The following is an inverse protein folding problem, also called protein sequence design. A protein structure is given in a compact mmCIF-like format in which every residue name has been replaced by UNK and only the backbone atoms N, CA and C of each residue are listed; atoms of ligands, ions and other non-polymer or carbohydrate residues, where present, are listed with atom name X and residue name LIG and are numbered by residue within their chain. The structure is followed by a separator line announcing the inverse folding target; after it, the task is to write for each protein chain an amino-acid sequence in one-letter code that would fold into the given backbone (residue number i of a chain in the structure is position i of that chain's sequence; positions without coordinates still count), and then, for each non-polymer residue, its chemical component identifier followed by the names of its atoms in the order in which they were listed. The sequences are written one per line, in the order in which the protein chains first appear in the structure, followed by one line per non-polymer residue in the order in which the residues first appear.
data_IF_067880594105
#
_entry.id   IF_067880594105
#
_cell.length_a   1.000
_cell.length_b   1.000
_cell.length_c   1.000
_cell.angle_alpha   90.00
_cell.angle_beta   90.00
_cell.angle_gamma   90.00
#
_symmetry.space_group_name_H-M   'P 1'
#
loop_
_entity.id
_entity.type
_entity.pdbx_description
1 polymer ?
#
# COMPACT_ATOMS: atom_id res chain seq x y z
N UNK A 1 19.40 -23.55 -13.55
CA UNK A 1 18.91 -22.07 -13.58
C UNK A 1 18.94 -21.33 -13.15
N UNK A 2 20.32 -20.45 -12.08
CA UNK A 2 20.34 -19.65 -11.15
C UNK A 2 18.82 -18.79 -11.24
N UNK A 3 17.94 -18.86 -10.33
CA UNK A 3 17.26 -18.07 -9.98
C UNK A 3 17.46 -16.85 -10.02
N UNK A 4 16.63 -15.04 -10.19
CA UNK A 4 16.88 -14.17 -9.87
C UNK A 4 16.64 -13.81 -8.69
N UNK A 5 17.98 -13.11 -7.95
CA UNK A 5 17.33 -12.69 -6.63
C UNK A 5 16.90 -10.83 -6.40
N UNK A 6 15.70 -11.63 -5.29
CA UNK A 6 15.15 -10.24 -5.07
C UNK A 6 15.36 -9.92 -3.63
N UNK A 7 15.41 -8.15 -3.90
CA UNK A 7 15.47 -7.81 -2.03
C UNK A 7 13.96 -7.14 -1.91
N UNK A 8 13.12 -7.71 -1.09
CA UNK A 8 11.95 -6.90 -0.50
C UNK A 8 11.82 -6.19 0.73
N UNK A 9 11.77 -4.57 0.76
CA UNK A 9 11.63 -3.75 1.83
C UNK A 9 10.23 -3.88 2.58
N UNK A 10 10.38 -4.06 3.45
CA UNK A 10 8.40 -3.87 4.19
C UNK A 10 7.94 -5.58 4.05
N UNK A 11 9.01 -6.30 3.85
CA UNK A 11 8.80 -7.74 3.56
C UNK A 11 7.43 -8.80 4.37
N UNK A 12 7.18 -7.26 5.19
CA UNK A 12 6.16 -8.40 6.50
C UNK A 12 4.97 -7.71 6.55
N UNK A 13 5.08 -6.43 5.78
CA UNK A 13 3.35 -6.03 5.60
C UNK A 13 2.74 -6.29 4.33
N UNK A 14 1.58 -5.82 4.36
CA UNK A 14 0.47 -6.65 3.77
C UNK A 14 0.69 -6.58 2.05
N UNK A 15 1.40 -5.77 1.55
CA UNK A 15 1.86 -5.96 0.01
C UNK A 15 3.32 -6.84 -0.28
N UNK A 16 4.09 -6.59 1.01
CA UNK A 16 5.46 -7.03 1.12
C UNK A 16 5.52 -8.81 1.30
N UNK A 17 4.64 -9.37 1.82
CA UNK A 17 4.47 -10.30 2.26
C UNK A 17 3.65 -11.02 1.38
N UNK A 18 3.29 -10.64 0.56
CA UNK A 18 1.92 -11.41 -0.77
C UNK A 18 3.02 -11.02 -1.87
N UNK A 19 3.94 -10.53 -1.77
CA UNK A 19 5.31 -10.36 -3.07
C UNK A 19 5.99 -11.49 -3.13
N UNK A 20 6.31 -11.70 -1.56
CA UNK A 20 7.62 -12.23 -1.35
C UNK A 20 7.11 -13.84 -1.77
N UNK A 21 6.09 -14.55 -1.21
CA UNK A 21 5.20 -15.33 -1.61
C UNK A 21 5.16 -15.99 -3.19
N UNK A 22 5.08 -14.70 -4.05
CA UNK A 22 4.61 -14.98 -4.96
C UNK A 22 6.13 -15.13 -5.81
N UNK A 23 6.88 -14.11 -5.48
CA UNK A 23 8.43 -14.26 -5.82
C UNK A 23 9.07 -15.49 -5.56
N UNK A 24 8.94 -16.07 -4.89
CA UNK A 24 8.93 -17.38 -4.06
C UNK A 24 8.87 -18.66 -4.96
N UNK A 25 7.47 -18.28 -5.11
CA UNK A 25 6.40 -19.59 -5.97
C UNK A 25 7.06 -19.38 -7.21
N UNK A 26 7.75 -18.37 -8.03
CA UNK A 26 8.03 -17.87 -9.03
C UNK A 26 9.61 -18.55 -9.55
N UNK A 27 10.23 -19.38 -8.10
CA UNK A 27 11.07 -19.64 -8.16
C UNK A 27 12.56 -18.64 -7.82
N UNK A 28 12.30 -17.04 -7.60
CA UNK A 28 13.12 -16.19 -7.16
C UNK A 28 13.59 -16.51 -6.06
N UNK A 29 15.20 -15.78 -5.59
CA UNK A 29 15.76 -16.00 -4.37
C UNK A 29 14.99 -14.69 -3.66
N UNK A 30 15.08 -14.39 -2.45
CA UNK A 30 14.38 -13.58 -1.58
C UNK A 30 14.81 -13.41 -0.71
N UNK A 31 15.12 -12.45 -0.87
CA UNK A 31 15.77 -11.41 0.83
C UNK A 31 14.92 -10.22 1.43
N UNK A 32 14.12 -10.49 1.98
CA UNK A 32 13.54 -9.88 2.90
C UNK A 32 13.68 -8.81 4.19
N UNK A 33 13.89 -7.39 3.86
CA UNK A 33 14.16 -6.53 5.10
C UNK A 33 13.06 -6.81 6.13
N UNK A 34 13.74 -7.23 7.28
CA UNK A 34 12.76 -6.87 8.47
C UNK A 34 13.43 -6.12 9.77
N UNK A 35 12.63 -5.91 10.36
CA UNK A 35 12.95 -5.10 11.71
C UNK A 35 13.21 -5.97 13.04
N UNK A 36 12.11 -7.12 12.82
CA UNK A 36 12.56 -7.85 13.82
C UNK A 36 12.02 -9.69 13.17
N UNK A 37 13.24 -10.37 13.04
CA UNK A 37 13.46 -11.69 12.48
C UNK A 37 12.27 -13.08 12.77
N UNK A 38 11.97 -12.96 14.12
CA UNK A 38 11.13 -13.87 14.95
C UNK A 38 9.67 -13.51 14.62
N UNK A 39 9.61 -12.10 14.59
CA UNK A 39 7.78 -11.43 14.15
C UNK A 39 7.89 -11.97 12.58
N UNK A 40 8.39 -11.99 11.63
CA UNK A 40 8.66 -12.44 10.20
C UNK A 40 8.63 -13.92 10.22
N UNK A 41 9.62 -14.84 11.05
CA UNK A 41 8.97 -15.97 11.03
C UNK A 41 7.87 -16.73 11.46
N UNK A 42 7.36 -16.10 12.28
CA UNK A 42 5.98 -16.18 13.27
C UNK A 42 4.46 -16.28 11.98
N UNK A 43 4.65 -14.89 11.05
CA UNK A 43 3.50 -14.83 10.03
C UNK A 43 4.24 -15.20 9.31
N UNK A 44 4.86 -15.88 8.84
CA UNK A 44 5.56 -16.78 7.10
C UNK A 44 6.77 -18.16 7.93
N UNK A 45 5.82 -18.76 8.87
CA UNK A 45 6.76 -19.91 8.77
C UNK A 45 7.59 -20.72 8.31
N UNK A 46 6.55 -21.03 7.19
CA UNK A 46 7.09 -21.62 5.84
C UNK A 46 8.01 -21.17 4.74
N UNK A 47 8.17 -19.59 4.94
CA UNK A 47 8.90 -18.74 3.98
C UNK A 47 10.35 -19.81 3.15
N UNK A 48 10.36 -19.60 2.40
CA UNK A 48 11.82 -19.54 2.13
C UNK A 48 12.62 -18.36 1.52
N UNK A 49 11.88 -17.49 2.14
CA UNK A 49 12.30 -16.17 2.55
C UNK A 49 13.67 -16.33 3.21
N UNK A 50 14.41 -15.36 3.00
CA UNK A 50 16.52 -14.96 3.94
C UNK A 50 15.66 -14.01 4.13
N UNK A 51 15.05 -13.79 5.55
CA UNK A 51 15.08 -12.36 6.18
C UNK A 51 16.40 -11.84 6.71
N UNK A 52 17.10 -10.78 6.36
CA UNK A 52 17.54 -9.97 6.56
C UNK A 52 16.74 -8.53 7.83
N UNK A 53 17.68 -8.45 8.95
CA UNK A 53 17.95 -7.51 9.95
C UNK A 53 18.09 -6.20 9.91
N UNK A 54 17.18 -5.45 9.85
CA UNK A 54 17.35 -4.44 9.44
C UNK A 54 16.53 -2.96 9.64
N UNK A 55 16.39 -1.72 9.42
CA UNK A 55 15.47 -0.56 9.13
C UNK A 55 15.65 0.28 8.28
N UNK A 56 15.12 0.57 7.47
CA UNK A 56 14.33 1.49 6.25
C UNK A 56 15.14 2.61 6.86
N UNK A 57 15.11 3.23 8.05
CA UNK A 57 16.03 4.33 8.68
C UNK A 57 17.48 4.71 8.99
N UNK A 58 17.96 2.92 8.66
CA UNK A 58 19.32 2.89 8.42
C UNK A 58 19.79 2.05 7.48
N UNK A 59 19.67 2.52 6.29
CA UNK A 59 20.15 1.86 4.77
C UNK A 59 21.75 1.48 4.89
N UNK A 60 23.02 2.10 5.28
CA UNK A 60 24.24 1.44 5.25
C UNK A 60 24.10 0.35 6.32
N UNK A 61 23.38 -0.15 7.35
CA UNK A 61 23.37 -1.14 7.77
C UNK A 61 23.34 -2.53 7.41
N UNK A 62 22.05 -1.97 6.31
CA UNK A 62 22.05 -3.44 5.41
C UNK A 62 22.43 -3.87 4.38
N UNK A 63 23.05 -2.26 3.90
CA UNK A 63 23.71 -2.25 2.44
C UNK A 63 24.22 -3.35 1.39
N UNK A 64 24.93 -3.61 2.59
CA UNK A 64 25.97 -5.37 2.17
C UNK A 64 25.15 -6.57 1.71
N UNK A 65 23.84 -6.64 1.76
CA UNK A 65 22.83 -7.07 1.85
C UNK A 65 22.32 -6.99 0.27
N UNK A 66 22.50 -6.04 -0.37
CA UNK A 66 21.92 -5.64 -1.77
C UNK A 66 23.30 -6.33 -2.38
N UNK A 67 24.10 -6.89 -2.27
CA UNK A 67 25.10 -7.14 -3.05
C UNK A 67 24.61 -8.34 -4.12
N UNK A 68 25.03 -8.83 -5.13
CA UNK A 68 24.22 -9.88 -5.82
C UNK A 68 22.80 -9.90 -5.74
N UNK A 69 21.92 -8.48 -5.74
CA UNK A 69 20.54 -8.29 -6.06
C UNK A 69 20.06 -8.44 -7.77
N UNK A 70 19.47 -8.83 -7.93
CA UNK A 70 18.74 -8.56 -9.41
C UNK A 70 17.67 -7.32 -9.22
N UNK A 71 17.12 -7.21 -8.64
CA UNK A 71 15.25 -6.72 -8.43
C UNK A 71 15.30 -5.83 -6.94
N UNK A 72 15.35 -4.72 -6.94
CA UNK A 72 14.78 -4.02 -5.26
C UNK A 72 13.78 -3.65 -5.48
N UNK A 73 12.48 -5.12 -4.73
CA UNK A 73 11.17 -4.08 -4.51
C UNK A 73 10.76 -3.04 -3.36
N UNK A 74 10.53 -1.93 -2.75
CA UNK A 74 10.66 -1.10 -2.32
C UNK A 74 9.05 -0.87 -1.90
N UNK A 75 8.54 -1.31 -1.15
CA UNK A 75 7.33 -1.41 -0.51
C UNK A 75 7.06 -1.09 0.87
N UNK A 76 8.14 -0.63 1.55
CA UNK A 76 8.46 0.06 2.88
C UNK A 76 7.70 1.42 2.83
N UNK A 77 7.11 1.40 3.65
CA UNK A 77 6.70 2.87 4.09
C UNK A 77 6.27 3.40 5.73
N UNK A 78 6.11 4.38 6.11
CA UNK A 78 5.56 5.14 7.27
C UNK A 78 4.22 5.44 6.47
N UNK A 79 3.24 4.97 6.96
CA UNK A 79 1.82 4.75 6.62
C UNK A 79 0.89 4.66 7.55
N UNK A 80 0.76 3.53 8.80
CA UNK A 80 -0.02 2.97 9.60
C UNK A 80 -0.28 4.07 10.95
N UNK A 81 0.80 4.56 11.08
CA UNK A 81 1.27 5.27 11.96
C UNK A 81 0.89 6.97 12.18
N UNK A 82 0.59 7.37 10.73
CA UNK A 82 0.00 8.94 10.33
C UNK A 82 -1.44 8.82 10.77
N UNK A 83 -2.13 7.55 11.11
CA UNK A 83 -3.74 7.52 11.41
C UNK A 83 -3.85 7.65 13.16
N UNK A 84 -2.92 7.87 13.53
CA UNK A 84 -2.51 7.91 15.25
C UNK A 84 -2.32 9.02 15.42
N UNK A 85 -2.84 10.07 16.20
CA UNK A 85 -2.34 11.08 16.68
C UNK A 85 -1.00 11.52 16.77
N UNK A 86 -0.34 12.52 16.61
CA UNK A 86 0.96 13.45 16.55
C UNK A 86 1.73 14.35 16.14
N UNK A 87 3.11 14.28 15.64
CA UNK A 87 3.79 15.17 14.61
C UNK A 87 4.20 14.00 13.76
N UNK A 88 3.98 13.43 12.48
CA UNK A 88 4.56 12.74 12.12
C UNK A 88 5.46 12.84 11.10
N UNK A 89 5.32 14.46 10.38
CA UNK A 89 6.11 14.65 9.52
C UNK A 89 7.24 14.69 9.16
N UNK A 90 8.31 15.22 9.83
CA UNK A 90 9.58 14.47 10.04
C UNK A 90 10.16 13.21 9.25
N UNK A 91 9.35 12.31 10.87
CA UNK A 91 9.51 10.76 10.30
C UNK A 91 9.50 10.45 8.79
N UNK A 92 7.72 10.76 8.57
CA UNK A 92 7.26 10.28 7.30
C UNK A 92 7.96 10.78 5.81
N UNK A 93 8.72 12.26 6.46
CA UNK A 93 9.19 12.49 5.56
C UNK A 93 10.93 11.70 5.51
N UNK A 94 11.58 11.41 6.27
CA UNK A 94 13.03 10.63 6.00
C UNK A 94 12.67 9.26 5.80
N UNK A 95 11.49 8.63 6.85
CA UNK A 95 11.57 7.24 6.08
C UNK A 95 10.97 7.22 4.08
N UNK A 96 9.99 8.07 4.06
CA UNK A 96 9.07 7.83 2.85
C UNK A 96 9.95 8.67 1.74
N UNK A 97 10.42 9.52 1.85
CA UNK A 97 11.40 10.33 0.69
C UNK A 97 13.12 9.97 0.86
N UNK A 98 13.61 10.30 2.06
CA UNK A 98 15.12 10.55 2.32
C UNK A 98 15.96 9.06 2.00
N UNK A 99 15.21 8.33 3.10
CA UNK A 99 15.86 6.86 3.10
C UNK A 99 15.15 6.08 1.85
N UNK A 100 14.15 6.68 0.87
CA UNK A 100 14.32 5.90 -0.51
C UNK A 100 15.09 5.84 -1.45
N UNK A 101 15.93 7.22 -1.38
CA UNK A 101 17.02 7.74 -1.68
C UNK A 101 17.88 6.77 -1.90
N UNK A 102 18.34 7.28 -0.60
CA UNK A 102 19.44 6.43 0.19
C UNK A 102 19.72 4.77 -0.09
N UNK A 103 18.27 4.19 0.11
CA UNK A 103 18.13 2.46 -0.79
C UNK A 103 18.30 2.69 -2.59
N UNK A 104 17.85 3.73 -2.73
CA UNK A 104 18.62 3.86 -4.29
C UNK A 104 19.59 4.03 -4.75
N UNK A 105 20.50 4.79 -4.17
CA UNK A 105 22.32 4.97 -4.29
C UNK A 105 22.82 3.74 -3.61
N UNK A 106 22.29 2.89 -2.31
CA UNK A 106 22.71 2.22 -2.02
C UNK A 106 22.96 0.71 -3.12
N UNK A 107 21.47 0.62 -3.35
CA UNK A 107 21.43 -0.46 -4.60
C UNK A 107 22.49 -0.15 -5.33
N UNK A 108 22.74 1.15 -6.22
CA UNK A 108 23.27 1.09 -7.76
C UNK A 108 24.65 1.07 -7.60
N UNK A 109 24.70 1.59 -5.79
CA UNK A 109 26.27 1.30 -5.41
C UNK A 109 26.81 -0.25 -5.07
N UNK A 110 25.72 -1.31 -5.69
CA UNK A 110 26.24 -2.23 -4.74
C UNK A 110 25.74 -3.56 -6.49
N UNK A 111 25.59 -2.52 -7.34
CA UNK A 111 25.45 -3.01 -8.92
C UNK A 111 24.14 -3.70 -9.54
N UNK A 112 22.86 -3.13 -8.23
CA UNK A 112 21.58 -3.46 -8.71
C UNK A 112 21.13 -2.73 -10.14
N UNK A 113 20.72 -3.23 -11.05
CA UNK A 113 19.68 -2.52 -12.14
C UNK A 113 19.02 -2.19 -12.10
N UNK A 114 18.01 -2.28 -11.05
CA UNK A 114 16.38 -2.15 -11.62
C UNK A 114 15.99 -2.12 -10.10
N UNK A 115 14.74 -0.97 -9.67
CA UNK A 115 14.28 -0.58 -8.48
C UNK A 115 12.66 -0.76 -9.22
N UNK A 116 11.98 -1.25 -8.35
CA UNK A 116 10.13 -1.10 -8.44
C UNK A 116 9.71 -0.78 -6.90
N UNK A 117 9.59 0.40 -7.22
CA UNK A 117 8.66 1.55 -6.12
C UNK A 117 7.31 1.57 -5.45
N UNK A 118 7.18 1.23 -4.54
CA UNK A 118 5.62 1.44 -4.50
C UNK A 118 5.45 2.90 -3.89
N UNK A 119 4.60 3.86 -5.03
CA UNK A 119 3.80 4.73 -4.84
C UNK A 119 2.73 4.60 -4.03
N UNK A 120 1.65 5.63 -4.52
CA UNK A 120 0.48 5.63 -4.40
C UNK A 120 -0.58 5.89 -5.22
N UNK A 121 -1.70 5.86 -5.65
CA UNK A 121 -2.24 6.42 -6.78
C UNK A 121 -3.26 7.23 -6.37
N UNK A 122 -3.11 7.68 -4.89
CA UNK A 122 -3.57 8.99 -4.07
C UNK A 122 -2.90 10.31 -4.48
N UNK A 123 -1.66 10.15 -5.38
CA UNK A 123 -0.46 10.70 -6.27
C UNK A 123 -1.29 11.75 -7.46
N UNK A 124 -2.31 11.29 -7.83
CA UNK A 124 -2.57 11.17 -8.77
C UNK A 124 -3.96 12.55 -9.28
N UNK A 125 -3.89 13.70 -9.73
CA UNK A 125 -4.86 14.40 -9.88
C UNK A 125 -6.37 14.31 -10.48
N UNK A 126 -7.59 13.62 -10.14
CA UNK A 126 -8.70 13.42 -10.11
C UNK A 126 -9.84 14.21 -10.49
N UNK A 127 -10.80 13.93 -11.46
CA UNK A 127 -11.77 15.54 -11.68
C UNK A 127 -12.80 14.43 -11.60
N UNK A 128 -14.34 14.88 -11.66
CA UNK A 128 -15.73 14.15 -11.34
C UNK A 128 -15.78 13.77 -12.69
N UNK A 129 -16.60 12.48 -12.88
CA UNK A 129 -16.46 11.80 -14.40
C UNK A 129 -15.71 10.81 -15.24
N UNK A 130 -14.52 11.47 -14.93
CA UNK A 130 -13.39 10.96 -15.48
C UNK A 130 -12.41 10.36 -14.89
N UNK A 131 -12.12 9.09 -15.77
CA UNK A 131 -10.83 8.27 -15.09
C UNK A 131 -9.62 8.71 -15.07
N UNK A 132 -9.17 8.90 -14.28
CA UNK A 132 -7.69 9.96 -13.97
C UNK A 132 -6.20 9.07 -14.64
N UNK A 133 -5.28 9.15 -15.40
CA UNK A 133 -4.58 8.18 -16.25
C UNK A 133 -2.98 9.02 -15.22
N UNK A 134 -2.06 8.11 -15.87
CA UNK A 134 -1.06 8.42 -15.21
C UNK A 134 0.15 10.23 -15.87
N UNK A 135 -0.64 10.47 -16.76
CA UNK A 135 -0.60 11.77 -17.43
C UNK A 135 -1.22 12.76 -16.57
N UNK A 136 -1.93 12.55 -15.57
CA UNK A 136 -2.67 13.64 -14.91
C UNK A 136 -1.57 14.08 -14.09
N UNK A 137 -1.74 15.50 -13.97
CA UNK A 137 -0.84 16.16 -12.56
C UNK A 137 -0.62 15.80 -11.49
N UNK A 138 0.20 15.97 -10.37
CA UNK A 138 -0.16 15.45 -8.81
C UNK A 138 -1.54 16.37 -8.20
N UNK A 139 -1.83 15.52 -7.06
CA UNK A 139 -3.42 15.94 -6.77
C UNK A 139 -2.86 16.98 -5.37
N UNK A 140 -4.09 17.97 -5.73
CA UNK A 140 -4.14 19.10 -5.02
C UNK A 140 -4.43 18.75 -3.70
N UNK A 141 -5.12 17.84 -3.53
CA UNK A 141 -5.32 16.72 -2.04
C UNK A 141 -4.15 16.43 -2.07
N UNK A 142 -3.38 15.59 -2.67
CA UNK A 142 -1.95 14.69 -1.97
C UNK A 142 -1.37 16.42 -1.16
N UNK A 143 -1.31 17.30 -1.58
CA UNK A 143 -0.60 18.40 -1.33
C UNK A 143 -0.43 18.66 0.90
N UNK A 144 -2.39 18.48 1.11
CA UNK A 144 -3.12 18.79 2.25
C UNK A 144 -2.60 17.17 2.93
N UNK A 145 -2.38 16.51 2.72
CA UNK A 145 -2.60 14.90 3.45
C UNK A 145 -1.02 14.64 2.89
N UNK A 146 0.01 14.38 4.44
CA UNK A 146 0.66 14.23 4.30
C UNK A 146 1.95 12.77 3.85
N UNK A 147 0.89 11.94 4.26
CA UNK A 147 1.05 11.01 3.18
C UNK A 147 1.31 10.48 1.96
N UNK A 148 0.53 11.15 1.25
CA UNK A 148 0.72 11.72 0.10
C UNK A 148 1.69 12.62 -1.02
N UNK A 149 1.76 13.32 0.27
CA UNK A 149 2.76 14.65 -0.23
C UNK A 149 4.05 13.64 0.18
N UNK A 150 4.32 13.05 1.08
CA UNK A 150 5.52 12.42 0.90
C UNK A 150 5.74 11.19 -0.68
N UNK A 151 4.98 10.98 -1.03
CA UNK A 151 4.74 10.04 -2.19
C UNK A 151 4.92 10.61 -3.08
N UNK A 152 4.29 12.31 -3.32
CA UNK A 152 4.86 13.21 -4.31
C UNK A 152 5.87 13.49 -4.24
N UNK A 153 7.02 13.79 -3.07
CA UNK A 153 8.05 14.30 -2.84
C UNK A 153 9.27 12.93 -3.07
N UNK A 154 9.08 11.81 -2.89
CA UNK A 154 9.94 10.72 -3.41
C UNK A 154 9.79 10.70 -4.72
N UNK A 155 8.55 10.46 -5.36
CA UNK A 155 8.24 10.27 -7.05
C UNK A 155 9.88 11.62 -7.39
N UNK A 156 9.92 13.08 -7.14
CA UNK A 156 10.31 14.31 -7.64
C UNK A 156 11.66 13.88 -7.04
N UNK A 157 11.96 13.35 -6.47
CA UNK A 157 13.49 12.98 -6.02
C UNK A 157 13.85 11.31 -6.31
N UNK A 158 13.21 10.69 -7.25
CA UNK A 158 13.27 9.71 -8.01
C UNK A 158 13.38 10.60 -9.51
N UNK A 159 12.58 11.21 -9.56
CA UNK A 159 13.14 11.52 -10.90
C UNK A 159 14.39 12.46 -11.14
N UNK A 160 15.09 13.62 -9.85
CA UNK A 160 16.05 13.82 -9.73
C UNK A 160 17.10 12.07 -9.66
N UNK A 161 16.97 11.49 -9.36
CA UNK A 161 18.12 10.55 -9.15
C UNK A 161 18.57 9.97 -10.32
N UNK A 162 17.54 9.99 -11.07
CA UNK A 162 17.50 9.41 -12.60
C UNK A 162 18.02 10.25 -13.50
N UNK A 163 17.99 11.49 -13.17
CA UNK A 163 19.23 12.51 -14.48
C UNK A 163 20.43 11.83 -13.86
N UNK A 164 21.30 11.66 -13.46
CA UNK A 164 22.41 11.37 -13.08
C UNK A 164 22.94 9.27 -13.16
N UNK A 165 21.75 8.90 -12.43
CA UNK A 165 21.83 7.38 -11.78
C UNK A 165 22.13 6.29 -13.34
N UNK A 166 22.18 5.08 -13.75
CA UNK A 166 22.19 4.75 -14.43
C UNK A 166 21.09 3.61 -14.17
N UNK A 167 20.51 3.08 -13.16
CA UNK A 167 19.48 2.39 -12.50
C UNK A 167 18.13 2.71 -13.30
N UNK A 168 17.52 1.19 -13.07
CA UNK A 168 16.09 1.54 -13.68
C UNK A 168 15.43 1.91 -12.70
N UNK A 169 14.30 2.91 -12.48
CA UNK A 169 13.60 3.13 -11.59
C UNK A 169 11.82 2.64 -12.17
N UNK A 170 11.32 1.92 -11.49
CA UNK A 170 9.58 1.78 -12.02
C UNK A 170 8.58 2.04 -11.36
N UNK A 171 7.67 3.04 -10.94
CA UNK A 171 6.80 3.18 -10.42
C UNK A 171 5.37 2.81 -10.19
N UNK A 172 4.81 2.03 -9.14
CA UNK A 172 3.68 1.42 -9.15
C UNK A 172 2.89 2.33 -8.14
N UNK A 173 1.48 2.46 -8.77
CA UNK A 173 1.10 3.59 -7.90
C UNK A 173 0.06 2.52 -7.83
N UNK A 174 -0.47 1.84 -6.47
CA UNK A 174 -1.71 1.03 -6.38
C UNK A 174 -2.73 1.52 -5.54
N UNK A 175 -4.05 1.52 -5.66
CA UNK A 175 -4.71 1.94 -5.70
C UNK A 175 -5.22 1.18 -4.39
N UNK A 176 -6.59 1.43 -3.31
CA UNK A 176 -6.70 0.77 -2.00
C UNK A 176 -6.97 -0.35 -2.04
N UNK A 177 -5.49 -1.35 -1.35
CA UNK A 177 -5.30 -2.26 -1.04
C UNK A 177 -6.38 -3.06 -0.49
N UNK A 178 -6.66 -4.20 -0.79
CA UNK A 178 -7.36 -5.24 0.23
C UNK A 178 -6.96 -6.89 0.14
N UNK A 179 -6.31 -7.64 0.87
CA UNK A 179 -6.56 -8.96 0.45
C UNK A 179 -5.96 -9.82 1.67
N UNK A 180 -5.22 -11.20 1.89
CA UNK A 180 -4.34 -11.32 2.84
C UNK A 180 -3.41 -11.02 3.11
N UNK A 181 -2.89 -11.62 4.28
CA UNK A 181 -1.97 -11.42 4.82
C UNK A 181 -1.57 -9.86 5.65
N UNK A 182 -2.62 -9.75 6.35
CA UNK A 182 -2.96 -7.88 6.97
C UNK A 182 -2.46 -8.37 8.07
N UNK A 183 -1.14 -8.64 8.32
CA UNK A 183 -1.33 -9.22 9.63
C UNK A 183 -1.43 -8.17 10.94
N UNK A 184 -1.10 -6.64 10.63
CA UNK A 184 -1.83 -5.94 11.21
C UNK A 184 -2.32 -4.86 10.57
N UNK A 185 -3.49 -5.29 10.66
CA UNK A 185 -4.77 -4.09 10.21
C UNK A 185 -4.38 -2.78 9.62
N UNK A 186 -4.09 -2.67 8.15
CA UNK A 186 -4.06 -1.42 7.15
C UNK A 186 -5.37 -0.63 7.59
N UNK A 187 -5.92 0.55 7.18
CA UNK A 187 -6.83 1.60 7.21
C UNK A 187 -7.96 0.57 6.36
N UNK A 188 -8.03 -0.15 5.27
CA UNK A 188 -8.75 -1.18 4.56
C UNK A 188 -9.21 -2.29 5.42
N UNK A 189 -8.07 -3.07 5.98
CA UNK A 189 -8.42 -3.95 6.94
C UNK A 189 -9.14 -3.89 8.18
N UNK A 190 -9.03 -2.65 8.58
CA UNK A 190 -9.55 -2.02 10.04
C UNK A 190 -11.02 -1.72 9.56
N UNK A 191 -10.86 -1.13 8.17
CA UNK A 191 -12.29 -0.99 7.78
C UNK A 191 -13.50 -2.40 7.62
N UNK A 192 -12.98 -3.11 7.64
CA UNK A 192 -13.29 -4.95 6.94
C UNK A 192 -14.04 -5.32 8.74
N UNK A 193 -12.81 -5.15 9.60
CA UNK A 193 -13.10 -5.66 10.61
C UNK A 193 -13.96 -5.02 11.32
N UNK A 194 -14.08 -3.56 11.16
CA UNK A 194 -15.02 -2.58 11.38
C UNK A 194 -16.39 -3.19 11.11
N UNK A 195 -17.02 -3.07 9.86
CA UNK A 195 -18.17 -3.51 9.49
C UNK A 195 -18.37 -4.92 10.25
N UNK A 196 -17.28 -5.97 9.92
CA UNK A 196 -18.05 -7.00 10.52
C UNK A 196 -18.04 -7.01 11.96
N UNK A 197 -17.61 -6.56 12.73
CA UNK A 197 -18.03 -6.24 14.07
C UNK A 197 -18.83 -5.40 14.12
N UNK A 198 -20.04 -4.79 13.59
CA UNK A 198 -20.64 -4.29 13.81
C UNK A 198 -20.68 -3.21 14.34
N UNK A 199 -19.42 -2.11 14.00
CA UNK A 199 -19.13 -1.33 15.01
C UNK A 199 -19.09 0.41 14.05
N UNK A 200 -19.46 0.20 13.01
CA UNK A 200 -20.07 1.46 12.43
C UNK A 200 -21.49 1.56 12.42
N UNK A 201 -21.89 2.83 12.66
CA UNK A 201 -23.11 3.19 12.94
C UNK A 201 -23.99 3.26 11.50
N UNK A 202 -22.78 3.77 10.13
CA UNK A 202 -23.61 4.08 9.06
C UNK A 202 -21.99 4.25 8.34
N UNK A 203 -22.23 4.57 7.17
CA UNK A 203 -21.47 4.36 5.95
C UNK A 203 -21.08 5.73 5.47
N UNK A 204 -20.07 6.56 4.81
CA UNK A 204 -20.13 7.91 4.59
C UNK A 204 -20.08 7.72 2.73
N UNK A 205 -20.76 8.71 2.27
CA UNK A 205 -20.96 8.72 0.80
C UNK A 205 -19.90 8.67 0.21
N UNK A 206 -18.60 8.00 0.46
CA UNK A 206 -16.93 7.89 -0.21
C UNK A 206 -17.10 6.72 -1.33
N UNK A 207 -15.72 6.13 -1.70
CA UNK A 207 -15.53 5.22 -2.46
C UNK A 207 -13.87 5.40 -2.76
N UNK A 208 -13.24 4.09 -3.16
CA UNK A 208 -12.05 4.14 -3.75
C UNK A 208 -11.84 3.24 -5.12
N UNK A 209 -10.99 3.24 -5.68
CA UNK A 209 -10.98 2.38 -6.47
C UNK A 209 -10.07 0.97 -5.90
N UNK A 210 -10.63 -0.03 -5.40
CA UNK A 210 -10.04 -1.33 -5.13
C UNK A 210 -9.24 -2.09 -5.57
N UNK A 211 -8.40 -2.74 -4.87
CA UNK A 211 -7.55 -3.80 -5.92
C UNK A 211 -6.90 -4.43 -4.83
N UNK A 212 -7.00 -5.73 -5.23
CA UNK A 212 -6.40 -6.99 -4.70
C UNK A 212 -4.78 -7.06 -4.57
N UNK A 213 -4.33 -6.81 -3.33
CA UNK A 213 -2.82 -6.95 -2.72
C UNK A 213 -1.52 -7.72 -3.76
N UNK A 214 -2.43 -9.31 -4.16
CA UNK A 214 -1.63 -9.76 -5.10
C UNK A 214 -1.62 -9.72 -6.60
N UNK A 215 -2.81 -8.61 -6.99
CA UNK A 215 -2.43 -8.31 -8.04
C UNK A 215 -1.24 -7.02 -8.50
N UNK A 216 -1.41 -6.13 -7.13
CA UNK A 216 -0.19 -5.50 -7.03
C UNK A 216 1.13 -6.34 -6.89
N UNK A 217 0.76 -7.26 -6.21
CA UNK A 217 2.55 -7.73 -6.62
C UNK A 217 2.98 -8.01 -7.14
N UNK A 218 1.78 -9.34 -8.14
CA UNK A 218 1.94 -9.66 -9.67
C UNK A 218 2.50 -8.07 -10.66
N UNK A 219 2.12 -7.37 -10.67
CA UNK A 219 1.76 -6.21 -11.22
C UNK A 219 3.59 -5.58 -11.11
N UNK A 220 3.75 -5.56 -9.63
CA UNK A 220 5.40 -5.27 -9.40
C UNK A 220 6.16 -6.19 -10.22
N UNK A 221 6.01 -7.23 -9.97
CA UNK A 221 6.88 -8.51 -10.36
C UNK A 221 7.31 -8.21 -12.03
N UNK A 222 5.78 -8.03 -13.11
CA UNK A 222 5.67 -7.34 -14.39
C UNK A 222 6.56 -6.89 -14.88
N UNK A 223 6.75 -5.20 -13.81
CA UNK A 223 7.17 -4.15 -13.92
C UNK A 223 8.81 -4.37 -13.72
N UNK A 224 9.28 -5.37 -13.22
CA UNK A 224 10.53 -5.36 -13.13
C UNK A 224 11.29 -6.42 -14.19
N UNK A 225 10.34 -6.75 -14.96
CA UNK A 225 10.79 -7.18 -16.36
C UNK A 225 10.16 -6.57 -17.56
N UNK A 226 9.23 -5.75 -17.62
CA UNK A 226 8.80 -5.25 -18.79
C UNK A 226 8.52 -3.62 -18.66
N UNK A 227 8.55 -3.33 -17.58
CA UNK A 227 8.18 -1.39 -16.46
C UNK A 227 9.44 -0.82 -17.76
N UNK A 228 9.21 0.13 -17.64
CA UNK A 228 10.25 1.28 -18.68
C UNK A 228 10.60 2.50 -17.26
N UNK A 229 11.69 2.56 -17.77
CA UNK A 229 12.57 3.78 -16.94
C UNK A 229 11.90 4.96 -16.63
N UNK A 230 11.78 5.20 -15.53
CA UNK A 230 10.96 6.61 -15.03
C UNK A 230 9.45 6.32 -15.02
N UNK A 231 8.97 5.33 -15.73
CA UNK A 231 7.69 5.75 -16.11
C UNK A 231 7.11 4.87 -14.51
N UNK A 232 5.52 5.80 -14.50
CA UNK A 232 4.30 5.51 -13.41
C UNK A 232 3.41 4.22 -13.94
N UNK A 233 2.83 3.59 -13.23
CA UNK A 233 1.73 2.79 -13.52
C UNK A 233 0.47 2.39 -12.51
N UNK A 234 -0.23 3.17 -12.83
CA UNK A 234 -1.72 3.08 -11.90
C UNK A 234 -1.81 1.66 -11.78
N UNK A 235 -2.04 1.00 -10.99
CA UNK A 235 -2.60 -0.76 -10.63
C UNK A 235 -3.90 -0.41 -9.36
N UNK A 236 -4.50 0.03 -9.50
CA UNK A 236 -5.97 -0.15 -9.17
C UNK A 236 -7.13 -0.53 -9.79
N UNK A 237 -7.60 -1.57 -9.15
CA UNK A 237 -9.20 -1.52 -9.97
C UNK A 237 -10.15 -0.84 -9.87
N UNK A 238 -11.83 -1.26 -9.91
CA UNK A 238 -12.70 -0.80 -10.53
C UNK A 238 -12.97 0.53 -8.44
N UNK A 239 -13.34 1.38 -9.23
CA UNK A 239 -14.17 2.41 -8.03
C UNK A 239 -14.86 1.43 -7.75
N UNK A 240 -15.12 1.53 -6.53
CA UNK A 240 -16.26 1.08 -5.31
C UNK A 240 -16.65 2.24 -4.42
N UNK A 241 -18.25 1.91 -4.27
CA UNK A 241 -18.55 2.98 -3.27
C UNK A 241 -18.39 2.51 -1.77
N UNK A 242 -18.19 3.05 -0.46
CA UNK A 242 -18.32 2.55 0.98
C UNK A 242 -20.09 1.51 0.57
N UNK A 243 -20.86 1.67 0.28
CA UNK A 243 -22.00 0.94 -0.13
C UNK A 243 -21.71 -0.30 -0.63
N UNK A 244 -21.03 -0.38 -1.80
CA UNK A 244 -20.69 -1.33 -2.37
C UNK A 244 -19.92 -2.59 -1.51
N UNK A 245 -18.92 -1.97 -0.84
CA UNK A 245 -18.06 -3.01 -0.22
C UNK A 245 -18.63 -3.30 1.08
N UNK A 246 -19.85 -2.53 1.67
CA UNK A 246 -20.48 -3.03 2.87
C UNK A 246 -21.56 -4.21 2.22
N UNK A 247 -22.06 -4.17 1.16
CA UNK A 247 -22.93 -4.50 0.82
C UNK A 247 -22.56 -6.28 0.58
N UNK A 248 -21.54 -5.97 -0.44
CA UNK A 248 -20.61 -7.66 -0.80
C UNK A 248 -20.12 -8.21 0.80
N UNK A 249 -19.52 -7.27 1.56
CA UNK A 249 -18.91 -7.82 2.74
C UNK A 249 -20.41 -8.41 3.27
N UNK A 250 -21.24 -8.31 3.31
CA UNK A 250 -22.66 -8.84 3.67
C UNK A 250 -23.21 -9.98 3.35
N UNK A 251 -23.03 -9.65 1.91
CA UNK A 251 -23.41 -11.41 1.06
C UNK A 251 -22.29 -12.44 1.30
N UNK A 252 -20.83 -11.90 1.76
CA UNK A 252 -20.14 -13.01 2.22
C UNK A 252 -19.78 -13.28 3.61
N UNK A 253 -20.41 -12.55 4.31
CA UNK A 253 -20.36 -12.98 6.01
C UNK A 253 -21.80 -13.07 6.37
N UNK A 254 -22.83 -12.85 6.15
CA UNK A 254 -23.93 -12.40 5.74
C UNK A 254 -24.84 -11.54 7.89
N UNK A 255 -23.15 -10.85 8.09
CA UNK A 255 -23.56 -9.59 8.71
C UNK A 255 -24.24 -8.32 7.51
N UNK A 256 -25.13 -7.52 8.52
CA UNK A 256 -25.81 -6.64 8.18
C UNK A 256 -24.52 -5.39 7.62
N UNK A 257 -25.12 -5.30 6.74
CA UNK A 257 -24.33 -3.48 5.96
C UNK A 257 -25.22 -2.41 6.79
N UNK A 258 -24.41 -1.56 7.30
CA UNK A 258 -25.33 -0.47 8.01
C UNK A 258 -26.11 0.46 7.09
N UNK A 259 -27.25 0.71 7.07
CA UNK A 259 -28.17 1.42 6.16
C UNK A 259 -27.64 2.67 6.37
N UNK A 260 -28.00 3.45 6.89
CA UNK A 260 -27.48 4.79 7.32
C UNK A 260 -26.12 4.92 6.57
N UNK A 261 -26.60 6.24 5.67
CA UNK A 261 -25.24 6.93 4.80
C UNK A 261 -25.13 8.56 5.56
N UNK A 262 -24.72 8.61 6.08
CA UNK A 262 -23.63 10.03 6.67
C UNK A 262 -23.41 10.61 5.75
N UNK A 263 -24.00 11.83 6.06
CA UNK A 263 -23.78 13.14 5.35
C UNK A 263 -22.30 13.65 5.26
N UNK A 264 -21.41 14.04 4.57
CA UNK A 264 -20.23 14.33 4.59
C UNK A 264 -20.01 15.20 5.38
N UNK A 265 -20.31 16.27 5.49
CA UNK A 265 -20.08 17.16 6.65
C UNK A 265 -20.38 16.79 8.01
N UNK A 266 -21.37 15.79 8.14
CA UNK A 266 -21.59 15.26 9.53
C UNK A 266 -20.35 14.70 10.15
N UNK A 267 -20.21 13.52 8.70
CA UNK A 267 -18.90 12.47 8.94
C UNK A 267 -17.72 13.09 9.31
N UNK A 268 -17.53 14.29 8.50
CA UNK A 268 -16.00 15.54 8.65
C UNK A 268 -16.28 15.97 10.24
N UNK A 269 -17.13 16.39 10.63
CA UNK A 269 -17.38 16.56 12.02
C UNK A 269 -16.98 15.84 13.35
N UNK A 270 -17.66 14.59 13.26
CA UNK A 270 -17.56 13.90 14.19
C UNK A 270 -15.91 13.28 13.81
N UNK A 271 -15.36 12.78 12.76
CA UNK A 271 -13.96 12.82 12.79
C UNK A 271 -13.08 13.74 13.16
N UNK A 272 -13.53 14.84 13.14
CA UNK A 272 -12.63 16.02 13.95
C UNK A 272 -13.01 15.84 15.23
N UNK A 273 -14.24 15.61 15.62
CA UNK A 273 -13.92 16.03 17.25
C UNK A 273 -13.66 14.57 17.73
N UNK A 274 -14.04 13.51 17.14
CA UNK A 274 -13.22 12.22 17.50
C UNK A 274 -11.26 12.28 17.51
N UNK A 275 -11.02 12.90 16.60
CA UNK A 275 -8.95 13.37 16.59
C UNK A 275 -8.83 14.06 17.83
N UNK A 276 -9.29 15.34 18.07
CA UNK A 276 -9.61 16.04 19.62
C UNK A 276 -9.38 15.43 20.71
N UNK A 277 -10.48 14.21 20.80
CA UNK A 277 -10.44 13.18 21.65
C UNK A 277 -9.06 12.31 21.74
N UNK A 278 -9.05 11.50 20.81
CA UNK A 278 -8.09 10.80 20.46
C UNK A 278 -6.62 11.54 20.94
N UNK A 279 -6.45 12.84 20.92
CA UNK A 279 -5.77 13.47 21.12
C UNK A 279 -5.04 14.00 22.51
N UNK A 280 -6.37 13.92 23.23
CA UNK A 280 -6.35 14.67 24.58
C UNK A 280 -6.35 13.10 25.92
N UNK A 281 -6.83 12.17 25.23
CA UNK A 281 -6.82 10.95 25.77
C UNK A 281 -6.27 9.45 25.79
N UNK A 282 -5.38 9.97 24.61
CA UNK A 282 -4.34 9.13 24.32
C UNK A 282 -5.01 7.41 23.49
N UNK A 283 -5.98 7.67 23.03
CA UNK A 283 -6.75 6.25 22.87
C UNK A 283 -6.83 6.17 21.11
N UNK A 284 -7.21 5.74 20.84
CA UNK A 284 -7.12 5.37 19.38
C UNK A 284 -8.30 5.89 18.64
N UNK A 285 -8.11 6.34 17.45
CA UNK A 285 -9.34 6.98 17.02
C UNK A 285 -9.66 6.05 15.72
N UNK A 286 -11.06 6.07 15.73
CA UNK A 286 -11.78 4.62 15.39
C UNK A 286 -12.12 4.96 13.64
N UNK A 287 -11.89 6.09 13.55
CA UNK A 287 -12.45 7.29 12.20
C UNK A 287 -11.56 8.37 11.89
N UNK A 288 -10.26 8.15 11.56
CA UNK A 288 -8.87 9.39 11.71
C UNK A 288 -9.94 10.73 10.24
N UNK A 289 -9.97 11.67 10.86
CA UNK A 289 -10.20 12.90 9.75
C UNK A 289 -9.72 12.98 8.34
N UNK A 290 -8.62 12.68 8.77
CA UNK A 290 -7.99 12.40 7.13
C UNK A 290 -8.54 11.08 6.10
N UNK A 291 -8.29 9.94 6.60
CA UNK A 291 -9.23 8.81 5.99
C UNK A 291 -10.53 9.26 5.85
N UNK A 292 -11.32 9.93 6.60
CA UNK A 292 -12.39 10.17 5.83
C UNK A 292 -12.62 11.29 4.85
N UNK A 293 -11.48 11.77 4.92
CA UNK A 293 -11.81 13.02 3.70
C UNK A 293 -10.89 12.62 2.37
N UNK A 294 -9.91 11.50 2.41
CA UNK A 294 -9.63 10.52 1.79
C UNK A 294 -10.99 9.69 0.43
N UNK A 295 -11.45 9.08 1.40
CA UNK A 295 -12.83 8.61 1.34
C UNK A 295 -13.56 8.98 0.11
N UNK A 296 -14.17 10.39 0.93
CA UNK A 296 -14.51 11.30 -0.01
C UNK A 296 -14.06 11.83 -1.17
N UNK A 297 -12.76 11.99 -1.85
CA UNK A 297 -12.34 12.55 -2.91
C UNK A 297 -12.76 11.56 -4.05
N UNK A 298 -13.19 9.94 -3.54
CA UNK A 298 -13.94 9.03 -4.93
C UNK A 298 -13.21 9.57 -5.78
N UNK A 299 -11.39 8.94 -5.93
CA UNK A 299 -10.88 8.83 -6.94
C UNK A 299 -10.97 7.83 -7.58
N UNK A 300 -11.37 8.41 -9.02
CA UNK A 300 -11.45 7.22 -10.42
C UNK A 300 -10.56 7.37 -11.02
N UNK A 301 -10.02 6.20 -11.01
CA UNK A 301 -8.59 5.83 -11.87
C UNK A 301 -8.41 5.09 -13.15
N UNK A 302 -7.72 4.94 -14.25
CA UNK A 302 -7.59 4.19 -15.33
C UNK A 302 -6.34 3.41 -15.03
N UNK A 303 -6.44 1.82 -15.07
CA UNK A 303 -5.04 1.50 -14.79
C UNK A 303 -5.04 0.80 -16.56
N UNK A 304 -5.46 1.42 -17.39
CA UNK A 304 -5.27 0.88 -18.98
C UNK A 304 -3.89 0.74 -18.88
N UNK A 305 -2.93 1.45 -18.84
CA UNK A 305 -1.65 1.46 -18.85
C UNK A 305 -0.96 0.13 -18.48
N UNK A 306 -1.05 0.02 -17.02
CA UNK A 306 -0.50 -1.11 -16.61
C UNK A 306 -1.31 -2.28 -17.55
N UNK A 307 -2.42 -2.60 -17.67
CA UNK A 307 -3.01 -4.09 -18.79
C UNK A 307 -2.57 -3.90 -19.83
N UNK A 308 -2.06 -2.89 -20.52
CA UNK A 308 -1.68 -2.86 -21.46
C UNK A 308 -0.04 -3.48 -21.33
N UNK A 309 0.79 -2.37 -21.11
CA UNK A 309 2.38 -2.73 -21.08
C UNK A 309 2.71 -3.71 -19.83
N UNK A 310 1.83 -4.46 -18.71
CA UNK A 310 2.27 -5.09 -17.88
C UNK A 310 1.64 -6.09 -17.87
N UNK A 311 0.67 -6.09 -18.77
CA UNK A 311 -0.06 -7.15 -18.67
C UNK A 311 -1.27 -7.68 -17.36
N UNK A 312 -1.42 -6.61 -16.72
CA UNK A 312 -1.67 -6.87 -15.21
C UNK A 312 -3.40 -7.23 -15.42
N UNK A 313 -3.89 -7.91 -14.72
CA UNK A 313 -5.61 -8.26 -14.77
C UNK A 313 -6.02 -7.89 -12.85
N UNK A 314 -7.38 -8.05 -12.78
CA UNK A 314 -7.76 -7.58 -11.60
C UNK A 314 -8.87 -8.90 -11.48
N UNK A 315 -8.74 -9.05 -9.94
CA UNK A 315 -9.55 -9.99 -9.26
C UNK A 315 -10.94 -9.28 -8.99
N UNK A 316 -11.99 -9.89 -9.16
CA UNK A 316 -13.04 -9.36 -8.97
C UNK A 316 -13.24 -9.15 -7.05
N UNK A 317 -13.77 -8.01 -6.64
CA UNK A 317 -14.36 -7.97 -5.34
C UNK A 317 -14.63 -8.68 -4.53
N UNK A 318 -15.34 -9.63 -5.03
CA UNK A 318 -15.71 -10.91 -3.81
C UNK A 318 -15.02 -11.27 -3.89
N UNK A 319 -13.89 -11.85 -4.42
CA UNK A 319 -13.34 -12.80 -4.31
C UNK A 319 -11.95 -12.16 -3.28
N UNK A 320 -11.29 -10.96 -3.58
CA UNK A 320 -10.49 -10.39 -2.70
C UNK A 320 -11.27 -10.30 -1.14
N UNK A 321 -12.42 -9.43 -1.22
CA UNK A 321 -13.01 -9.48 0.26
C UNK A 321 -13.22 -11.12 1.24
N UNK A 322 -13.49 -11.93 0.12
CA UNK A 322 -13.66 -13.14 0.68
C UNK A 322 -12.61 -13.79 1.19
N UNK A 323 -11.07 -13.35 0.40
CA UNK A 323 -10.04 -14.21 1.08
C UNK A 323 -9.70 -13.02 2.22
N UNK A 324 -9.73 -11.82 2.30
CA UNK A 324 -9.01 -11.11 3.43
C UNK A 324 -10.22 -11.28 4.52
N UNK A 325 -11.04 -11.74 4.66
CA UNK A 325 -12.56 -12.28 5.85
C UNK A 325 -11.93 -13.49 5.93
N UNK A 326 -11.72 -14.57 5.02
CA UNK A 326 -11.08 -15.80 5.29
C UNK A 326 -9.61 -15.52 6.37
N UNK A 327 -8.82 -14.96 5.49
CA UNK A 327 -7.27 -14.75 6.02
C UNK A 327 -7.70 -14.20 7.94
N UNK A 328 -8.69 -13.24 8.13
CA UNK A 328 -8.86 -12.40 9.22
C UNK A 328 -9.56 -13.62 10.36
N UNK A 329 -10.51 -14.28 9.89
CA UNK A 329 -10.50 -15.63 10.67
C UNK A 329 -9.61 -16.72 10.94
N UNK A 330 -9.42 -16.86 10.26
CA UNK A 330 -7.64 -17.63 10.25
C UNK A 330 -6.68 -17.29 11.47
N UNK A 331 -6.77 -16.09 11.68
CA UNK A 331 -5.62 -15.01 12.63
C UNK A 331 -6.33 -14.81 13.83
N UNK A 332 -7.44 -15.26 13.89
CA UNK A 332 -8.23 -15.11 15.55
C UNK A 332 -8.75 -13.54 15.28
N UNK A 333 -9.03 -12.51 13.88
CA UNK A 333 -9.39 -10.97 14.28
C UNK A 333 -11.04 -10.97 14.20
N UNK A 334 -12.01 -12.31 13.93
CA UNK A 334 -13.05 -12.31 13.44
C UNK A 334 -13.07 -14.14 14.39
N UNK A 335 -14.40 -13.76 15.28
CA UNK A 335 -15.04 -15.27 15.43
C UNK A 335 -15.30 -15.50 14.23
N UNK A 336 -15.58 -17.07 14.32
CA UNK A 336 -16.04 -17.87 13.57
C UNK A 336 -17.34 -17.82 13.37
#
# INVERSE_FOLDING_TARGET
MNGKTAFVTGATGLLGSNLCQLLVSQGWQVKGLVRFIDKAKRFQPNSRVEFIQGDIENVPAFAPALKGVDVVFHTAAFFREYYQPGGHWEKMKHINVDATIELLQAAEAQGVARTVFTSSSGVIQTYPHQAATETAPYSKFAQKNLYFKTKVLAEKEIYQFLETSRMDVVMILPGWMMGPYDAAPTSAGQLVLNLLGSKLPGIVNGGACLTDVRDVAAAMISASQRGKRGERYIVAGSLKTMKDIALELEAISGVKAPKMVIPDGIALSIAWLLEIWAGLTGSVNPMPFVGVQTLLETANLSSAKAMQELGVSFRPLTATLKDTVMWYQSQGYLQK
#
